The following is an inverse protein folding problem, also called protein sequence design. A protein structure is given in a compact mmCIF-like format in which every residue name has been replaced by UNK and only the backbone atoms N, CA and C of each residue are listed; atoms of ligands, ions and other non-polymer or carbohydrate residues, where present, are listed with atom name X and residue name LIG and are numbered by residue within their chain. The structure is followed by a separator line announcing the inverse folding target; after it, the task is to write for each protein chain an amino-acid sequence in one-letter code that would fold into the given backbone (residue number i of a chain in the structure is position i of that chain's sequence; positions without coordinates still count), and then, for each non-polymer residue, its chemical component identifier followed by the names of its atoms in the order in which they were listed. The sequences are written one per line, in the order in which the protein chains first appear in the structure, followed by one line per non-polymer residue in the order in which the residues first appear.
data_IF_403790234207
#
_entry.id   IF_403790234207
#
_cell.length_a   1.000
_cell.length_b   1.000
_cell.length_c   1.000
_cell.angle_alpha   90.00
_cell.angle_beta   90.00
_cell.angle_gamma   90.00
#
_symmetry.space_group_name_H-M   'P 1'
#
loop_
_entity.id
_entity.type
_entity.pdbx_description
1 polymer ?
#
# COMPACT_ATOMS: atom_id res chain seq x y z
N UNK A 1 -22.47 -1.30 -29.79
CA UNK A 1 -21.09 -0.91 -29.07
C UNK A 1 -20.33 -0.29 -30.06
N UNK A 2 -19.46 0.92 -29.73
CA UNK A 2 -19.45 2.37 -30.11
C UNK A 2 -17.76 2.63 -29.85
N UNK A 3 -16.64 2.85 -30.73
CA UNK A 3 -15.85 2.62 -30.63
C UNK A 3 -15.42 3.77 -29.33
N UNK A 4 -16.01 4.65 -28.95
CA UNK A 4 -15.67 5.72 -27.79
C UNK A 4 -16.07 4.89 -26.59
N UNK A 5 -16.81 4.87 -26.66
CA UNK A 5 -17.75 3.78 -25.32
C UNK A 5 -16.41 2.30 -24.53
N UNK A 6 -16.28 1.71 -25.80
CA UNK A 6 -14.81 1.18 -25.69
C UNK A 6 -13.83 1.21 -25.12
N UNK A 7 -13.19 2.80 -26.34
CA UNK A 7 -11.97 3.58 -25.13
C UNK A 7 -12.02 3.80 -24.05
N UNK A 8 -13.26 4.66 -23.65
CA UNK A 8 -13.38 4.70 -22.34
C UNK A 8 -13.20 3.32 -21.52
N UNK A 9 -14.05 2.20 -21.58
CA UNK A 9 -14.00 1.18 -21.08
C UNK A 9 -12.43 0.85 -20.39
N UNK A 10 -11.53 0.57 -21.66
CA UNK A 10 -9.99 0.38 -21.56
C UNK A 10 -9.86 1.38 -20.84
N UNK A 11 -9.06 2.54 -20.96
CA UNK A 11 -8.90 3.55 -19.97
C UNK A 11 -9.46 3.20 -18.72
N UNK A 12 -10.92 3.11 -18.57
CA UNK A 12 -11.06 3.01 -16.63
C UNK A 12 -10.73 2.01 -16.06
N UNK A 13 -10.44 0.98 -16.87
CA UNK A 13 -9.82 -0.16 -16.61
C UNK A 13 -8.40 -0.67 -16.38
N UNK A 14 -7.45 -0.19 -16.81
CA UNK A 14 -6.44 0.39 -17.05
C UNK A 14 -5.80 1.59 -15.87
N UNK A 15 -6.50 2.52 -15.69
CA UNK A 15 -6.62 3.47 -14.47
C UNK A 15 -6.90 2.43 -13.10
N UNK A 16 -8.11 1.63 -13.35
CA UNK A 16 -7.97 1.31 -12.05
C UNK A 16 -7.00 -0.21 -11.59
N UNK A 17 -6.78 -1.04 -12.44
CA UNK A 17 -5.19 -1.72 -12.29
C UNK A 17 -4.10 -1.17 -12.23
N UNK A 18 -4.07 0.13 -12.36
CA UNK A 18 -2.44 1.13 -11.63
C UNK A 18 -2.89 1.72 -10.47
N UNK A 19 -4.06 1.81 -10.22
CA UNK A 19 -4.30 2.43 -8.78
C UNK A 19 -3.94 1.49 -7.27
N UNK A 20 -5.30 -0.01 -8.24
CA UNK A 20 -4.72 -1.15 -7.15
C UNK A 20 -3.15 -1.74 -7.15
N UNK A 21 -2.68 -1.10 -7.53
CA UNK A 21 -0.82 -1.78 -7.68
C UNK A 21 -0.10 -0.99 -6.63
N UNK A 22 -0.82 0.53 -6.91
CA UNK A 22 0.35 1.76 -6.01
C UNK A 22 -0.95 1.85 -4.74
N UNK A 23 -1.97 1.49 -4.54
CA UNK A 23 -2.48 1.57 -3.24
C UNK A 23 -2.14 0.59 -2.66
N UNK A 24 -1.41 1.31 -0.82
CA UNK A 24 -0.90 0.94 0.47
C UNK A 24 -1.90 -0.11 0.71
N UNK A 25 -1.73 -0.99 0.99
CA UNK A 25 -2.60 -2.09 1.94
C UNK A 25 -3.09 -1.05 3.02
N UNK A 26 -4.26 -0.79 2.71
CA UNK A 26 -4.69 0.29 3.60
C UNK A 26 -5.16 -0.02 5.40
N UNK A 27 -5.49 -1.49 5.74
CA UNK A 27 -5.11 -2.30 6.92
C UNK A 27 -4.29 -2.42 7.31
N UNK A 28 -3.37 -1.98 8.44
CA UNK A 28 -2.74 -2.24 9.21
C UNK A 28 -2.81 -3.42 9.42
N UNK A 29 -1.85 -4.18 8.97
CA UNK A 29 -1.22 -5.77 9.48
C UNK A 29 -1.41 -6.32 10.41
N UNK A 30 -2.91 -7.36 11.01
CA UNK A 30 -2.95 -7.73 12.30
C UNK A 30 -1.92 -8.52 12.81
N UNK A 31 -0.93 -7.82 14.01
CA UNK A 31 0.11 -8.46 14.35
C UNK A 31 -0.78 -9.21 16.06
N UNK A 32 0.10 -10.31 15.83
CA UNK A 32 -0.30 -11.00 17.49
C UNK A 32 0.15 -9.86 18.54
N UNK A 33 -0.67 -10.65 19.28
CA UNK A 33 0.71 -9.86 20.68
C UNK A 33 1.71 -10.34 21.18
N UNK A 34 2.12 -11.38 20.46
CA UNK A 34 3.88 -11.66 20.60
C UNK A 34 4.44 -11.13 19.84
N UNK A 35 3.41 -10.66 18.87
CA UNK A 35 4.49 -10.20 17.37
C UNK A 35 4.75 -8.55 17.23
N UNK A 36 3.64 -8.07 18.34
CA UNK A 36 3.95 -6.73 18.76
C UNK A 36 4.83 -6.58 19.47
N UNK A 37 5.39 -7.44 20.70
CA UNK A 37 6.05 -7.11 21.52
C UNK A 37 7.60 -7.33 21.14
N UNK A 38 8.12 -8.20 19.41
CA UNK A 38 8.94 -8.52 19.71
C UNK A 38 9.04 -7.04 17.99
N UNK A 39 8.49 -6.51 17.70
CA UNK A 39 8.35 -5.60 16.68
C UNK A 39 8.49 -4.16 17.72
N UNK A 40 8.11 -4.00 18.95
CA UNK A 40 8.73 -3.26 19.96
C UNK A 40 10.05 -3.27 20.55
N UNK A 41 10.50 -4.15 20.59
CA UNK A 41 11.55 -4.60 21.11
C UNK A 41 12.61 -4.17 19.91
N UNK A 42 12.19 -4.50 18.64
CA UNK A 42 12.84 -4.08 17.64
C UNK A 42 12.90 -3.02 17.60
N UNK A 43 11.93 -2.38 17.28
CA UNK A 43 12.01 -0.70 17.12
C UNK A 43 12.57 0.18 18.23
N UNK A 44 12.58 -0.36 19.57
CA UNK A 44 13.51 0.67 20.34
C UNK A 44 15.21 -0.38 20.39
N UNK A 45 15.32 -0.73 19.73
CA UNK A 45 16.68 -1.10 18.75
C UNK A 45 17.49 -0.07 17.70
N UNK A 46 16.32 0.23 18.02
CA UNK A 46 17.10 1.01 15.88
C UNK A 46 16.71 2.31 16.80
N UNK A 47 18.38 3.36 17.10
CA UNK A 47 17.98 4.82 16.90
C UNK A 47 18.78 4.67 15.55
N UNK A 48 17.86 6.00 15.51
CA UNK A 48 17.98 7.25 14.44
C UNK A 48 18.39 6.46 12.90
N UNK A 49 17.91 6.83 12.12
CA UNK A 49 18.21 7.01 10.19
C UNK A 49 16.96 7.63 9.44
N UNK A 50 16.14 8.49 9.75
CA UNK A 50 15.43 9.92 8.67
C UNK A 50 15.61 10.61 9.52
N UNK A 51 17.23 12.01 9.27
CA UNK A 51 17.15 13.31 8.87
C UNK A 51 16.48 13.76 7.77
N UNK A 52 15.88 14.42 7.83
CA UNK A 52 15.47 15.38 6.23
C UNK A 52 16.19 15.42 5.41
N UNK A 53 15.97 15.51 4.24
CA UNK A 53 16.19 16.26 2.68
C UNK A 53 14.98 16.22 1.67
#
# INVERSE_FOLDING_TARGET
MNRRKKIKQLLQAHAKKASAKLAPKSKPKYICKADRLKLAAEAAAEPSASCEH
#
